data_IF_016008507886
#
_entry.id   IF_016008507886
#
_cell.length_a   1.000
_cell.length_b   1.000
_cell.length_c   1.000
_cell.angle_alpha   90.00
_cell.angle_beta   90.00
_cell.angle_gamma   90.00
#
_symmetry.space_group_name_H-M   'P 1'
#
loop_
_entity.id
_entity.type
_entity.pdbx_description
1 polymer ?
#
# COMPACT_ATOMS: atom_id res chain seq x y z
N UNK A 1 22.87 -6.83 28.10
CA UNK A 1 23.87 -6.37 29.57
C UNK A 1 23.49 -6.80 30.56
N UNK A 2 24.52 -7.95 31.20
CA UNK A 2 24.38 -8.27 32.00
C UNK A 2 26.04 -8.57 33.00
N UNK A 3 26.01 -8.44 34.32
CA UNK A 3 26.70 -8.51 35.21
C UNK A 3 26.45 -10.50 35.90
N UNK A 4 27.76 -10.94 35.94
CA UNK A 4 27.68 -12.08 36.52
C UNK A 4 28.94 -12.48 38.03
N UNK A 5 27.99 -12.95 38.94
CA UNK A 5 28.94 -13.01 39.71
C UNK A 5 29.88 -13.99 39.24
N UNK A 6 31.23 -13.59 40.08
CA UNK A 6 32.62 -14.25 40.39
C UNK A 6 32.84 -15.43 41.02
N UNK A 7 32.02 -14.77 42.10
CA UNK A 7 31.94 -16.29 43.48
C UNK A 7 30.21 -17.17 42.97
N UNK A 8 29.52 -17.31 42.99
CA UNK A 8 28.43 -17.87 42.41
C UNK A 8 28.09 -18.19 41.53
N UNK A 9 29.02 -17.62 40.12
CA UNK A 9 28.49 -17.59 39.11
C UNK A 9 27.18 -17.58 38.92
N UNK A 10 26.60 -16.90 39.35
CA UNK A 10 25.24 -16.44 39.01
C UNK A 10 24.75 -14.94 38.84
N UNK A 11 23.95 -14.87 37.84
CA UNK A 11 23.66 -13.47 37.01
C UNK A 11 23.08 -12.74 37.79
N UNK A 12 23.94 -11.12 38.18
CA UNK A 12 22.98 -10.21 39.00
C UNK A 12 21.74 -9.72 38.52
N UNK A 13 20.99 -10.33 39.52
CA UNK A 13 19.60 -9.21 39.37
C UNK A 13 19.25 -8.49 40.56
N UNK A 14 19.59 -7.41 40.38
CA UNK A 14 19.16 -6.18 41.04
C UNK A 14 18.58 -4.60 39.77
N UNK A 15 17.39 -4.52 40.42
CA UNK A 15 16.81 -3.71 39.22
C UNK A 15 17.02 -2.41 39.51
N UNK A 16 18.11 -1.72 40.56
CA UNK A 16 18.77 -0.84 40.09
C UNK A 16 19.96 -0.61 39.42
N UNK A 17 20.30 -1.82 39.00
CA UNK A 17 21.60 -1.97 38.60
C UNK A 17 20.68 -2.07 36.81
N UNK A 18 19.86 -2.80 36.67
CA UNK A 18 19.48 -2.97 35.17
C UNK A 18 18.73 -1.35 35.16
N UNK A 19 18.10 -0.63 35.85
CA UNK A 19 17.60 0.49 35.93
C UNK A 19 18.77 1.56 35.40
N UNK A 20 20.13 1.55 36.16
CA UNK A 20 21.22 2.24 36.15
C UNK A 20 22.14 1.90 34.31
N UNK A 21 21.67 1.07 33.80
CA UNK A 21 22.28 0.55 32.49
C UNK A 21 21.21 1.27 31.54
N UNK A 22 20.04 1.18 31.57
CA UNK A 22 19.21 1.77 31.20
C UNK A 22 19.11 3.04 30.17
N UNK A 23 19.56 3.77 31.65
CA UNK A 23 19.62 5.55 31.89
C UNK A 23 20.87 5.57 31.15
N UNK A 24 21.76 4.75 31.47
CA UNK A 24 23.23 5.12 30.40
C UNK A 24 23.05 4.71 29.23
N UNK A 25 22.03 3.84 28.60
CA UNK A 25 22.14 3.50 27.24
C UNK A 25 20.85 4.41 26.71
N UNK A 26 20.74 4.73 27.41
CA UNK A 26 19.37 6.28 26.69
C UNK A 26 20.08 7.36 26.49
N UNK A 27 21.16 7.94 27.28
CA UNK A 27 22.11 9.31 27.25
C UNK A 27 23.08 8.49 26.09
N UNK A 28 23.91 7.57 26.34
CA UNK A 28 25.00 7.53 25.57
C UNK A 28 25.33 6.19 24.17
N UNK A 29 23.74 5.66 23.94
CA UNK A 29 24.00 4.28 23.30
C UNK A 29 24.25 3.04 24.24
N UNK A 30 24.36 1.70 23.34
CA UNK A 30 24.51 0.74 23.65
C UNK A 30 26.28 0.31 23.88
N UNK A 31 26.68 1.27 22.64
CA UNK A 31 28.44 0.82 22.60
C UNK A 31 29.12 0.96 23.92
N UNK A 32 28.56 2.01 24.67
CA UNK A 32 29.31 2.03 25.43
C UNK A 32 29.40 1.13 26.68
N UNK A 33 28.52 0.20 26.88
CA UNK A 33 28.89 -0.95 27.19
C UNK A 33 29.93 -2.42 27.38
N UNK A 34 30.76 -2.10 25.58
CA UNK A 34 31.15 -2.92 25.23
C UNK A 34 32.70 -1.65 25.51
N UNK A 35 32.89 -0.77 25.46
CA UNK A 35 33.84 0.39 25.75
C UNK A 35 34.04 1.19 27.56
N UNK A 36 33.24 1.11 28.12
CA UNK A 36 33.32 1.88 29.58
C UNK A 36 33.42 0.52 30.71
N UNK A 37 34.08 1.31 31.60
CA UNK A 37 34.72 0.69 33.03
C UNK A 37 33.21 -0.09 33.49
N UNK A 38 33.50 -0.87 33.87
CA UNK A 38 32.03 -1.99 34.64
C UNK A 38 30.99 -1.46 35.69
N UNK A 39 32.41 -0.45 36.56
CA UNK A 39 31.82 0.09 37.72
C UNK A 39 30.83 0.92 37.08
N UNK A 40 31.02 1.87 36.11
CA UNK A 40 29.96 2.80 35.46
C UNK A 40 28.47 2.57 35.62
N UNK A 41 28.15 1.19 35.22
CA UNK A 41 27.11 0.17 35.42
C UNK A 41 26.49 -0.06 36.56
N UNK A 42 27.70 -0.89 37.41
CA UNK A 42 27.26 -1.51 39.02
C UNK A 42 27.02 -0.26 39.91
N UNK A 43 26.92 0.98 39.71
CA UNK A 43 26.97 1.85 40.92
C UNK A 43 27.96 2.00 41.82
N UNK A 44 27.41 1.93 42.74
CA UNK A 44 28.28 2.48 43.85
C UNK A 44 27.84 0.96 44.97
N UNK A 45 26.60 0.03 45.10
CA UNK A 45 26.27 -0.96 45.35
C UNK A 45 27.19 -2.31 44.98
N UNK A 46 27.89 -2.58 44.16
CA UNK A 46 28.93 -3.56 43.84
C UNK A 46 29.53 -3.34 43.15
N UNK A 47 30.59 -3.98 43.72
CA UNK A 47 32.24 -3.64 42.73
C UNK A 47 32.52 -4.54 41.46
N UNK A 48 33.23 -4.05 40.67
CA UNK A 48 33.41 -4.45 39.44
C UNK A 48 34.68 -5.61 39.87
N UNK A 49 35.38 -5.69 40.60
CA UNK A 49 35.85 -6.68 40.87
C UNK A 49 35.39 -7.78 41.07
N UNK A 50 34.48 -8.05 41.77
CA UNK A 50 33.60 -9.18 42.09
C UNK A 50 32.38 -9.86 41.15
N UNK A 51 32.60 -8.99 39.96
CA UNK A 51 31.63 -9.55 38.60
C UNK A 51 32.34 -9.83 37.42
N UNK A 52 31.81 -10.34 36.28
CA UNK A 52 31.96 -10.40 34.86
C UNK A 52 31.08 -9.60 33.85
N UNK A 53 31.69 -8.53 33.10
CA UNK A 53 30.62 -7.97 32.47
C UNK A 53 30.59 -9.27 31.43
N UNK A 54 29.23 -9.22 30.90
CA UNK A 54 29.58 -10.41 29.59
C UNK A 54 29.35 -9.30 28.71
N UNK A 55 29.64 -9.79 27.50
CA UNK A 55 30.03 -9.48 26.28
C UNK A 55 28.95 -10.12 25.18
N UNK A 56 27.94 -11.06 25.81
CA UNK A 56 26.70 -11.77 24.62
C UNK A 56 26.02 -11.11 24.75
N UNK A 57 25.96 -10.93 22.92
CA UNK A 57 24.56 -10.27 22.66
C UNK A 57 23.20 -11.02 22.55
N UNK A 58 22.24 -10.79 22.88
CA UNK A 58 20.43 -11.32 22.71
C UNK A 58 20.58 -11.68 20.78
N UNK A 59 19.97 -12.68 20.72
CA UNK A 59 20.03 -13.24 19.16
C UNK A 59 19.38 -12.00 19.22
N UNK A 60 19.60 -11.95 17.55
CA UNK A 60 18.75 -10.80 16.49
C UNK A 60 17.11 -11.20 16.25
N UNK A 61 16.99 -12.24 16.25
CA UNK A 61 15.69 -12.59 16.36
C UNK A 61 14.64 -12.17 17.39
N UNK A 62 15.08 -12.46 18.93
CA UNK A 62 14.80 -12.13 19.80
C UNK A 62 14.78 -10.29 20.03
N UNK A 63 15.28 -9.86 19.65
CA UNK A 63 15.12 -8.45 19.73
C UNK A 63 14.37 -7.83 18.50
N UNK A 64 13.89 -8.11 17.57
CA UNK A 64 12.98 -8.45 16.32
C UNK A 64 11.72 -8.86 16.62
N UNK A 65 11.68 -9.81 17.45
CA UNK A 65 10.17 -10.44 17.99
C UNK A 65 9.82 -9.69 18.90
N UNK A 66 10.47 -9.29 19.66
CA UNK A 66 10.08 -7.93 21.07
C UNK A 66 9.33 -7.10 20.25
N UNK A 67 9.46 -6.11 18.76
CA UNK A 67 9.11 -5.16 18.55
C UNK A 67 7.42 -4.70 18.59
N UNK A 68 6.94 -5.86 19.47
CA UNK A 68 5.21 -5.42 19.32
C UNK A 68 5.54 -5.03 20.97
N UNK A 69 6.66 -5.33 21.79
CA UNK A 69 6.76 -4.56 23.24
C UNK A 69 6.99 -3.04 23.08
N UNK A 70 8.13 -3.01 22.64
CA UNK A 70 8.94 -1.60 22.44
C UNK A 70 7.96 -0.72 21.63
N UNK A 71 7.70 -0.86 20.03
CA UNK A 71 6.79 -0.01 19.41
C UNK A 71 5.77 -0.33 19.96
N UNK A 72 4.83 -0.92 19.42
CA UNK A 72 3.04 -1.27 19.22
C UNK A 72 2.39 -0.73 20.76
N UNK A 73 3.10 -1.37 21.82
CA UNK A 73 2.03 -1.02 23.49
C UNK A 73 2.77 0.57 23.79
N UNK A 74 4.07 0.99 23.09
CA UNK A 74 4.74 2.46 23.79
C UNK A 74 4.44 3.49 22.76
N UNK A 75 3.97 3.51 21.74
CA UNK A 75 3.17 4.41 20.72
C UNK A 75 1.43 4.66 20.86
N UNK A 76 1.17 5.83 20.79
CA UNK A 76 0.15 5.86 21.33
C UNK A 76 -1.08 6.10 20.19
N UNK A 77 -0.36 6.27 18.99
CA UNK A 77 -0.63 6.09 17.25
C UNK A 77 -0.66 4.70 16.92
N UNK A 78 -0.44 3.82 17.58
CA UNK A 78 -0.11 2.42 17.33
C UNK A 78 -1.14 1.68 18.24
N UNK A 79 -1.60 0.21 17.68
CA UNK A 79 -2.36 -0.67 18.25
C UNK A 79 -1.99 -1.42 18.70
N UNK A 80 -1.50 -2.77 19.89
CA UNK A 80 -1.08 -3.67 19.61
C UNK A 80 -2.54 -4.74 20.43
N UNK A 81 -2.58 -6.25 20.15
CA UNK A 81 -1.84 -6.63 18.52
C UNK A 81 -2.16 -5.78 17.63
N UNK A 82 -0.44 -5.72 16.15
CA UNK A 82 -0.89 -5.30 15.42
C UNK A 82 -2.10 -5.97 14.07
N UNK A 83 -2.65 -5.34 13.39
CA UNK A 83 -3.47 -5.47 12.77
C UNK A 83 -3.45 -6.38 11.99
N UNK A 84 -1.92 -6.12 11.19
CA UNK A 84 -1.23 -7.45 10.35
C UNK A 84 0.42 -7.24 10.49
N UNK A 85 0.55 -8.74 10.38
CA UNK A 85 1.85 -9.23 10.36
C UNK A 85 2.24 -9.62 8.73
N UNK A 86 3.40 -8.56 8.27
CA UNK A 86 3.23 -8.64 6.30
C UNK A 86 4.84 -8.89 6.26
N UNK A 87 5.42 -10.24 5.52
CA UNK A 87 6.60 -10.75 5.48
C UNK A 87 6.54 -11.55 4.47
N UNK A 88 7.94 -12.46 4.17
CA UNK A 88 7.93 -13.57 3.33
C UNK A 88 7.68 -14.77 3.84
N UNK A 89 7.10 -15.90 3.35
CA UNK A 89 7.40 -17.15 3.86
C UNK A 89 8.04 -17.79 4.68
N UNK A 90 9.24 -17.26 4.38
CA UNK A 90 10.41 -17.46 5.26
C UNK A 90 10.09 -17.06 6.78
N UNK A 91 9.51 -16.32 7.28
CA UNK A 91 9.20 -15.84 8.29
C UNK A 91 8.62 -16.34 9.29
N UNK A 92 7.82 -17.51 8.66
CA UNK A 92 7.58 -18.66 9.83
C UNK A 92 8.66 -19.31 10.43
N UNK A 93 9.56 -19.30 10.23
CA UNK A 93 10.27 -20.14 10.76
C UNK A 93 11.59 -18.40 11.52
N UNK A 94 11.06 -17.03 11.82
CA UNK A 94 12.09 -16.17 11.81
C UNK A 94 10.89 -15.02 12.81
N UNK A 95 10.93 -14.08 11.99
CA UNK A 95 10.37 -13.08 12.78
C UNK A 95 8.97 -13.29 13.45
N UNK A 96 8.05 -13.87 12.28
CA UNK A 96 6.93 -14.18 12.90
C UNK A 96 7.34 -15.21 13.95
N UNK A 97 7.80 -16.14 14.13
CA UNK A 97 7.81 -17.09 15.22
C UNK A 97 8.26 -16.74 16.63
N UNK A 98 9.80 -15.98 16.71
CA UNK A 98 9.88 -15.33 17.61
C UNK A 98 8.85 -14.40 18.11
N UNK A 99 8.27 -13.22 17.51
CA UNK A 99 7.39 -12.34 17.89
C UNK A 99 5.84 -13.45 18.77
N UNK A 100 5.54 -14.46 17.74
CA UNK A 100 4.73 -15.14 18.44
C UNK A 100 4.93 -15.80 20.05
N UNK A 101 5.37 -16.43 20.00
CA UNK A 101 6.27 -17.31 21.61
C UNK A 101 6.78 -16.17 22.66
N UNK A 102 7.22 -15.06 22.22
CA UNK A 102 7.62 -14.11 23.00
C UNK A 102 6.50 -13.38 23.92
N UNK A 103 5.46 -12.78 22.77
CA UNK A 103 4.22 -12.62 23.20
C UNK A 103 3.15 -13.14 23.37
N UNK A 104 3.12 -14.67 23.20
CA UNK A 104 2.68 -15.71 23.66
C UNK A 104 2.89 -15.71 25.38
N UNK A 105 4.49 -15.91 25.90
CA UNK A 105 4.68 -15.96 26.43
C UNK A 105 4.88 -15.16 28.16
N UNK A 106 4.86 -13.54 27.33
CA UNK A 106 4.57 -12.74 27.98
C UNK A 106 3.34 -11.76 28.16
N UNK A 107 2.55 -12.55 27.76
CA UNK A 107 1.20 -11.67 27.82
C UNK A 107 0.25 -12.55 27.22
N UNK A 108 -0.01 -13.61 27.37
CA UNK A 108 -0.69 -14.96 26.87
C UNK A 108 -1.65 -14.94 25.57
N UNK A 109 -1.04 -13.80 24.83
CA UNK A 109 -1.81 -13.22 23.14
C UNK A 109 -0.74 -13.10 22.07
N UNK A 110 -1.47 -13.60 20.96
CA UNK A 110 -0.20 -13.08 19.49
C UNK A 110 -0.23 -12.03 19.68
N UNK A 111 0.82 -11.59 18.65
CA UNK A 111 1.49 -10.19 18.94
C UNK A 111 0.72 -9.57 17.74
N UNK A 112 -0.21 -10.48 16.67
CA UNK A 112 -0.88 -9.97 15.69
C UNK A 112 -2.14 -10.29 15.55
N UNK A 113 -3.40 -9.98 14.84
CA UNK A 113 -4.48 -10.24 14.39
C UNK A 113 -4.66 -11.12 13.08
N UNK A 114 -3.42 -11.21 12.13
CA UNK A 114 -3.11 -11.33 10.69
C UNK A 114 -1.93 -11.52 10.43
N UNK A 115 -1.82 -12.70 9.77
CA UNK A 115 -0.77 -12.46 8.66
C UNK A 115 -1.00 -12.54 7.22
N UNK A 116 0.14 -11.83 6.89
CA UNK A 116 -0.40 -11.99 4.93
C UNK A 116 1.34 -12.76 4.68
N UNK A 117 1.30 -13.34 4.01
CA UNK A 117 2.57 -13.99 3.43
C UNK A 117 2.66 -13.44 2.05
N UNK A 118 4.00 -13.35 1.77
CA UNK A 118 4.22 -13.33 -0.24
C UNK A 118 5.56 -14.00 -0.44
N UNK A 119 5.66 -14.46 -1.65
CA UNK A 119 6.74 -15.28 -2.29
C UNK A 119 7.91 -14.20 -2.71
N UNK A 120 8.83 -14.59 -3.04
CA UNK A 120 10.25 -13.74 -3.03
C UNK A 120 10.21 -13.55 -4.42
N UNK A 121 11.13 -12.28 -4.54
CA UNK A 121 11.51 -11.62 -5.83
C UNK A 121 12.91 -13.08 -6.64
N UNK A 122 12.20 -13.23 -7.86
CA UNK A 122 13.34 -13.78 -8.56
C UNK A 122 13.46 -13.29 -9.77
N UNK A 123 14.51 -13.30 -10.41
CA UNK A 123 14.81 -13.29 -12.08
C UNK A 123 14.09 -13.12 -13.03
N UNK A 124 13.77 -12.65 -14.12
CA UNK A 124 13.28 -13.28 -15.36
C UNK A 124 12.87 -15.06 -16.02
N UNK A 125 13.90 -15.41 -15.44
CA UNK A 125 14.23 -17.12 -15.43
C UNK A 125 13.60 -17.43 -14.20
N UNK A 126 13.09 -16.94 -12.79
CA UNK A 126 12.88 -17.74 -11.97
C UNK A 126 13.82 -17.99 -10.76
N UNK A 127 14.82 -17.37 -11.22
CA UNK A 127 16.31 -17.98 -10.71
C UNK A 127 16.67 -16.79 -9.21
N UNK A 128 17.01 -17.06 -7.90
CA UNK A 128 17.18 -16.24 -6.74
C UNK A 128 18.13 -15.25 -7.36
N UNK A 129 18.06 -14.27 -6.76
CA UNK A 129 18.60 -12.70 -7.30
C UNK A 129 19.60 -12.87 -6.13
N UNK A 130 21.26 -12.46 -6.58
CA UNK A 130 22.13 -12.79 -5.57
C UNK A 130 23.29 -11.81 -6.45
N UNK A 131 23.92 -10.97 -5.07
CA UNK A 131 25.22 -10.37 -6.05
C UNK A 131 26.41 -11.56 -6.92
N UNK A 132 26.61 -13.05 -6.25
CA UNK A 132 27.38 -13.67 -6.84
C UNK A 132 26.81 -13.95 -8.26
N UNK A 133 25.56 -14.08 -8.28
CA UNK A 133 24.99 -14.54 -9.92
C UNK A 133 24.98 -12.88 -11.14
N UNK A 134 25.35 -12.21 -10.13
CA UNK A 134 24.93 -10.74 -10.82
C UNK A 134 24.16 -10.51 -11.57
N UNK A 135 22.42 -10.70 -11.05
CA UNK A 135 21.05 -11.00 -11.62
C UNK A 135 20.10 -10.62 -10.78
N UNK A 136 21.14 -9.13 -10.07
CA UNK A 136 20.44 -8.11 -8.82
C UNK A 136 19.58 -6.95 -10.11
N UNK A 137 18.29 -6.73 -9.58
CA UNK A 137 17.95 -5.20 -9.90
C UNK A 137 17.49 -4.80 -8.97
N UNK A 138 18.75 -3.57 -8.66
CA UNK A 138 18.17 -2.73 -7.54
C UNK A 138 17.16 -1.86 -7.58
N UNK A 139 16.07 -1.83 -7.14
CA UNK A 139 14.88 -0.38 -6.54
C UNK A 139 15.46 0.35 -6.72
N UNK A 140 17.03 1.32 -6.52
CA UNK A 140 16.97 2.48 -7.16
C UNK A 140 17.11 2.93 -8.48
N UNK A 141 17.44 1.18 -9.14
CA UNK A 141 17.89 1.37 -11.26
C UNK A 141 16.84 1.84 -11.60
N UNK A 142 15.51 1.00 -11.40
CA UNK A 142 13.86 0.73 -11.36
C UNK A 142 13.38 2.19 -11.29
N UNK A 143 12.88 3.26 -10.09
CA UNK A 143 12.81 4.08 -9.25
C UNK A 143 13.94 5.61 -10.23
N UNK A 144 14.75 5.31 -10.76
CA UNK A 144 15.99 5.97 -11.80
C UNK A 144 14.89 5.96 -13.10
N UNK A 145 14.50 4.77 -13.53
CA UNK A 145 14.24 5.02 -15.03
C UNK A 145 13.00 4.65 -15.56
N UNK A 146 12.20 4.10 -14.32
CA UNK A 146 10.61 4.20 -14.59
C UNK A 146 10.20 5.01 -14.22
N UNK A 147 10.54 5.29 -12.87
CA UNK A 147 9.65 6.04 -11.28
C UNK A 147 9.21 4.73 -10.30
N UNK A 148 8.71 5.65 -9.30
CA UNK A 148 8.14 4.50 -7.94
C UNK A 148 6.88 3.80 -8.82
N UNK A 149 5.30 4.59 -9.34
CA UNK A 149 4.47 3.99 -9.86
C UNK A 149 4.91 3.45 -10.61
N UNK A 150 5.37 2.78 -11.27
CA UNK A 150 5.85 1.24 -11.89
C UNK A 150 6.28 0.51 -11.66
N UNK A 151 7.10 0.23 -10.53
CA UNK A 151 7.21 -0.48 -9.74
C UNK A 151 6.11 -1.31 -8.83
N UNK A 152 5.79 -0.31 -8.40
CA UNK A 152 4.46 -0.17 -7.34
C UNK A 152 3.07 -0.96 -8.32
N UNK A 153 3.15 -0.45 -9.41
CA UNK A 153 1.97 -1.23 -10.86
C UNK A 153 2.56 -2.47 -10.60
N UNK A 154 3.47 -2.94 -10.76
CA UNK A 154 4.33 -4.57 -11.38
C UNK A 154 3.61 -5.07 -9.62
N UNK A 155 3.93 -4.71 -8.61
CA UNK A 155 3.62 -5.23 -7.30
C UNK A 155 2.28 -5.85 -7.31
N UNK A 156 1.56 -4.77 -7.54
CA UNK A 156 0.15 -4.75 -7.59
C UNK A 156 -0.79 -5.74 -8.49
N UNK A 157 -0.31 -6.04 -9.54
CA UNK A 157 -0.36 -6.72 -11.24
C UNK A 157 -0.07 -8.16 -10.80
N UNK A 158 1.00 -8.66 -9.73
CA UNK A 158 1.37 -10.19 -9.69
C UNK A 158 0.45 -10.61 -8.54
N UNK A 159 0.36 -11.73 -8.98
CA UNK A 159 0.30 -12.84 -7.69
C UNK A 159 1.16 -12.94 -6.61
N UNK A 160 0.96 -11.92 -5.70
CA UNK A 160 1.83 -12.29 -4.24
C UNK A 160 2.06 -13.45 -3.19
N UNK A 161 1.40 -14.64 -4.03
CA UNK A 161 1.31 -15.68 -3.09
C UNK A 161 2.35 -16.55 -3.63
N UNK A 162 2.48 -16.53 -4.96
CA UNK A 162 3.55 -17.27 -5.76
C UNK A 162 5.09 -16.19 -5.48
N UNK A 163 6.09 -16.56 -6.11
CA UNK A 163 7.51 -16.16 -6.59
C UNK A 163 7.25 -15.23 -7.70
N UNK A 164 7.87 -13.80 -7.66
CA UNK A 164 7.61 -12.44 -8.29
C UNK A 164 8.84 -12.38 -9.52
N UNK A 165 8.34 -13.13 -10.25
CA UNK A 165 9.27 -12.56 -10.94
C UNK A 165 9.71 -11.21 -11.71
N UNK A 166 10.73 -10.17 -11.71
CA UNK A 166 10.96 -9.65 -12.20
C UNK A 166 12.29 -9.32 -13.31
N UNK A 167 12.15 -8.61 -14.27
CA UNK A 167 13.29 -7.99 -14.94
C UNK A 167 13.04 -6.77 -15.98
N UNK A 168 13.71 -6.42 -16.67
CA UNK A 168 13.34 -5.01 -17.61
C UNK A 168 12.20 -5.10 -18.46
N UNK A 169 12.03 -6.28 -19.13
CA UNK A 169 11.43 -6.68 -19.74
C UNK A 169 9.64 -6.94 -19.52
N UNK A 170 9.86 -7.56 -18.25
CA UNK A 170 8.13 -6.88 -17.41
C UNK A 170 7.74 -5.55 -17.09
N UNK A 171 8.81 -5.34 -16.95
CA UNK A 171 8.46 -3.43 -16.34
C UNK A 171 8.35 -2.49 -17.20
N UNK A 172 8.87 -2.86 -18.79
CA UNK A 172 8.42 -2.38 -20.00
C UNK A 172 7.06 -2.87 -20.18
N UNK A 173 6.37 -4.01 -20.15
CA UNK A 173 5.02 -3.81 -20.24
C UNK A 173 4.11 -4.01 -19.10
N UNK A 174 4.68 -3.34 -18.11
CA UNK A 174 3.90 -2.50 -17.17
C UNK A 174 4.02 -0.78 -17.21
N UNK A 175 5.18 -0.23 -17.33
CA UNK A 175 4.97 0.53 -18.36
C UNK A 175 3.99 1.30 -19.27
N UNK A 176 3.30 0.01 -20.00
CA UNK A 176 2.80 0.31 -21.44
C UNK A 176 1.66 0.03 -20.52
N UNK A 177 0.82 -0.72 -19.91
CA UNK A 177 -0.09 -0.80 -18.89
C UNK A 177 -0.17 0.68 -18.24
N UNK A 178 0.66 0.98 -17.32
CA UNK A 178 0.42 2.55 -16.79
C UNK A 178 0.04 3.68 -18.07
N UNK A 179 1.17 3.88 -19.03
CA UNK A 179 0.40 4.62 -19.92
C UNK A 179 -0.62 4.53 -20.51
N UNK A 180 -1.35 3.74 -20.70
CA UNK A 180 -3.34 3.29 -21.22
C UNK A 180 -3.42 4.05 -19.42
N UNK A 181 -3.63 4.05 -18.52
CA UNK A 181 -4.08 4.70 -17.45
C UNK A 181 -3.77 6.35 -17.31
N UNK A 182 -2.63 6.76 -17.69
CA UNK A 182 -2.15 7.72 -17.55
C UNK A 182 -2.27 8.89 -18.87
N UNK A 183 -3.14 8.23 -19.98
CA UNK A 183 -3.77 8.65 -20.93
C UNK A 183 -5.36 8.96 -20.50
N UNK A 184 -6.12 7.57 -20.05
CA UNK A 184 -7.28 8.30 -19.35
C UNK A 184 -7.49 9.08 -18.46
N UNK A 185 -6.75 9.08 -17.24
CA UNK A 185 -6.42 10.84 -16.97
C UNK A 185 -6.55 11.74 -17.67
N UNK A 186 -5.11 12.01 -18.47
CA UNK A 186 -5.22 12.64 -19.52
C UNK A 186 -6.14 13.49 -20.22
N UNK A 187 -7.23 12.89 -20.65
CA UNK A 187 -8.44 12.61 -21.29
C UNK A 187 -9.03 13.65 -20.32
N UNK A 188 -9.80 12.71 -19.31
CA UNK A 188 -10.36 13.42 -18.03
C UNK A 188 -10.12 15.03 -17.95
N UNK A 189 -8.80 15.12 -17.47
CA UNK A 189 -8.05 16.54 -17.42
C UNK A 189 -8.36 17.67 -18.27
N UNK A 190 -8.27 17.05 -19.92
CA UNK A 190 -8.39 18.07 -20.88
C UNK A 190 -9.87 18.48 -21.24
N UNK A 191 -10.56 17.72 -20.70
CA UNK A 191 -12.06 17.73 -20.61
C UNK A 191 -12.72 18.42 -19.53
N UNK A 192 -11.77 18.80 -18.41
CA UNK A 192 -12.55 19.22 -17.13
C UNK A 192 -11.41 20.42 -16.79
N UNK A 193 -10.75 21.21 -18.03
CA UNK A 193 -9.51 22.04 -17.49
C UNK A 193 -10.10 23.51 -16.86
N UNK A 194 -11.85 23.73 -17.19
CA UNK A 194 -12.19 25.10 -16.95
C UNK A 194 -13.47 24.69 -16.16
N UNK A 195 -13.45 23.82 -15.13
CA UNK A 195 -14.44 23.61 -14.12
C UNK A 195 -13.86 22.94 -12.98
N UNK A 196 -14.62 23.44 -12.01
CA UNK A 196 -14.57 23.36 -10.30
C UNK A 196 -15.02 21.51 -10.30
N UNK A 197 -14.26 20.67 -9.81
CA UNK A 197 -14.81 19.58 -10.16
C UNK A 197 -15.23 19.36 -8.26
N UNK A 198 -16.67 19.90 -7.98
CA UNK A 198 -17.27 19.65 -6.84
C UNK A 198 -18.24 19.02 -7.08
N UNK A 199 -18.10 17.61 -7.38
CA UNK A 199 -19.34 16.59 -7.59
C UNK A 199 -19.76 15.63 -6.05
N UNK A 200 -21.20 15.81 -5.47
CA UNK A 200 -21.30 15.11 -4.43
C UNK A 200 -22.58 14.11 -5.32
N UNK A 201 -21.26 12.97 -5.32
CA UNK A 201 -21.91 11.62 -5.61
C UNK A 201 -23.79 11.54 -5.27
N UNK A 202 -23.76 11.62 -3.84
CA UNK A 202 -25.25 11.52 -3.23
C UNK A 202 -25.74 12.05 -3.83
N UNK A 203 -26.10 13.73 -4.41
CA UNK A 203 -27.07 14.29 -4.65
C UNK A 203 -27.60 14.23 -5.71
N UNK A 204 -26.60 13.09 -6.87
CA UNK A 204 -27.24 13.32 -8.27
C UNK A 204 -28.35 12.46 -8.50
N UNK A 205 -29.32 13.22 -9.71
CA UNK A 205 -30.44 12.55 -10.33
C UNK A 205 -30.30 12.01 -11.23
N UNK A 206 -29.53 10.66 -11.72
CA UNK A 206 -29.28 10.07 -12.47
C UNK A 206 -29.77 9.44 -13.37
N UNK A 207 -31.13 9.41 -13.28
CA UNK A 207 -32.42 8.73 -13.84
C UNK A 207 -32.74 9.08 -15.39
N UNK A 208 -32.17 10.77 -15.05
CA UNK A 208 -33.08 11.45 -16.59
C UNK A 208 -31.50 11.37 -17.11
N UNK A 209 -30.56 10.87 -17.14
CA UNK A 209 -29.52 10.91 -17.70
C UNK A 209 -29.54 10.04 -18.87
N UNK A 210 -28.59 10.09 -19.96
CA UNK A 210 -28.70 9.18 -21.71
C UNK A 210 -28.53 7.94 -21.30
N UNK A 211 -28.78 7.11 -21.56
CA UNK A 211 -28.81 5.40 -21.53
C UNK A 211 -27.53 5.20 -21.39
N UNK A 212 -25.84 5.70 -22.03
CA UNK A 212 -24.90 5.29 -22.17
C UNK A 212 -23.84 5.71 -20.97
N UNK A 213 -24.26 7.02 -20.19
CA UNK A 213 -23.73 7.51 -18.92
C UNK A 213 -24.67 6.34 -18.00
N UNK A 214 -25.81 6.31 -18.15
CA UNK A 214 -26.14 5.69 -16.98
C UNK A 214 -25.83 4.02 -16.91
N UNK A 215 -25.20 3.45 -18.06
CA UNK A 215 -24.56 2.34 -18.13
C UNK A 215 -22.96 2.11 -17.52
N UNK A 216 -22.43 3.51 -17.62
CA UNK A 216 -20.98 3.35 -17.47
C UNK A 216 -21.31 4.12 -15.89
N UNK A 217 -22.15 4.38 -15.59
CA UNK A 217 -22.48 4.86 -13.88
C UNK A 217 -22.47 3.19 -13.08
N UNK A 218 -23.67 1.91 -14.03
CA UNK A 218 -23.72 0.62 -13.69
C UNK A 218 -22.19 -0.15 -14.05
N UNK A 219 -21.59 0.40 -14.69
CA UNK A 219 -20.16 -0.53 -14.70
C UNK A 219 -18.93 -0.08 -13.49
N UNK A 220 -19.31 0.89 -13.10
CA UNK A 220 -18.69 1.96 -11.72
C UNK A 220 -19.33 1.32 -10.79
N UNK A 221 -20.78 0.79 -10.59
CA UNK A 221 -20.89 0.16 -9.05
C UNK A 221 -20.80 -1.31 -9.49
N UNK A 222 -20.87 -2.56 -10.39
CA UNK A 222 -20.19 -3.05 -10.23
C UNK A 222 -18.65 -3.62 -9.77
N UNK A 223 -17.81 -2.51 -10.91
CA UNK A 223 -16.26 -2.18 -10.60
C UNK A 223 -16.36 -1.88 -8.70
N UNK A 224 -17.24 -1.38 -8.38
CA UNK A 224 -16.99 -1.05 -6.73
C UNK A 224 -17.23 -1.93 -6.23
N UNK A 225 -18.12 -2.91 -6.12
CA UNK A 225 -18.20 -4.08 -5.36
C UNK A 225 -17.01 -5.04 -5.51
N UNK A 226 -16.69 -5.40 -6.79
CA UNK A 226 -15.19 -5.84 -6.89
C UNK A 226 -14.31 -5.69 -6.45
N UNK A 227 -13.99 -4.20 -6.55
CA UNK A 227 -13.00 -3.18 -5.44
C UNK A 227 -13.45 -3.50 -4.13
N UNK A 228 -14.21 -3.37 -3.48
CA UNK A 228 -14.73 -3.34 -2.29
C UNK A 228 -14.10 -4.90 -0.99
N UNK A 229 -14.05 -6.01 -2.27
CA UNK A 229 -13.91 -7.86 -1.79
C UNK A 229 -12.62 -7.56 -2.54
N UNK A 230 -11.92 -7.21 -3.41
CA UNK A 230 -10.75 -7.69 -3.85
C UNK A 230 -9.69 -6.51 -2.75
N UNK A 231 -9.75 -5.41 -2.44
CA UNK A 231 -9.41 -5.23 -1.21
C UNK A 231 -9.47 -5.81 0.09
N UNK A 232 -10.43 -6.11 0.37
CA UNK A 232 -10.43 -7.06 1.72
C UNK A 232 -9.66 -8.23 1.44
N UNK A 233 -10.13 -9.15 0.50
CA UNK A 233 -9.50 -10.07 0.58
C UNK A 233 -7.93 -9.97 0.27
N UNK A 234 -7.57 -9.02 0.09
CA UNK A 234 -5.75 -8.52 -0.47
C UNK A 234 -5.38 -8.83 -1.96
N UNK A 235 -6.43 -8.78 -2.52
CA UNK A 235 -6.36 -10.00 -4.07
C UNK A 235 -6.62 -8.54 -5.05
N UNK A 236 -5.23 -8.02 -4.98
CA UNK A 236 -4.63 -6.72 -5.32
C UNK A 236 -4.24 -6.78 -6.92
N UNK A 237 -3.94 -7.95 -7.95
CA UNK A 237 -4.02 -8.72 -9.16
C UNK A 237 -5.26 -8.08 -9.78
N UNK A 238 -5.75 -9.00 -8.79
CA UNK A 238 -7.64 -9.53 -9.68
C UNK A 238 -8.04 -7.52 -9.97
N UNK A 239 -8.21 -6.92 -9.00
CA UNK A 239 -8.53 -5.65 -8.55
C UNK A 239 -7.62 -4.56 -9.74
N UNK A 240 -6.45 -4.58 -9.70
CA UNK A 240 -5.41 -3.71 -10.36
C UNK A 240 -5.79 -4.25 -12.53
N UNK A 241 -6.40 -5.34 -12.53
CA UNK A 241 -6.64 -5.91 -14.07
C UNK A 241 -7.70 -5.50 -14.05
N UNK A 242 -8.70 -5.69 -13.06
CA UNK A 242 -9.82 -5.04 -13.62
C UNK A 242 -10.09 -3.04 -13.80
N UNK A 243 -9.46 -2.41 -12.79
CA UNK A 243 -9.28 -1.13 -13.19
C UNK A 243 -8.36 -0.64 -14.64
N UNK A 244 -7.40 -1.20 -14.99
CA UNK A 244 -7.05 -1.38 -16.03
C UNK A 244 -7.52 -1.90 -17.24
N UNK A 245 -8.91 -2.56 -17.15
CA UNK A 245 -9.46 -3.19 -18.03
C UNK A 245 -10.66 -1.98 -18.58
N UNK A 246 -11.27 -1.02 -17.36
CA UNK A 246 -12.08 -0.54 -16.87
C UNK A 246 -11.49 0.75 -17.69
N UNK A 247 -10.09 1.62 -17.47
CA UNK A 247 -9.78 2.87 -17.99
C UNK A 247 -9.63 2.47 -19.64
N UNK A 248 -8.99 1.26 -20.03
CA UNK A 248 -8.67 0.61 -21.48
C UNK A 248 -9.94 0.74 -22.52
N UNK A 249 -10.36 -0.22 -22.08
CA UNK A 249 -11.35 -1.08 -22.99
C UNK A 249 -12.91 0.02 -22.50
N UNK A 250 -13.67 0.01 -21.61
CA UNK A 250 -14.61 0.54 -21.16
C UNK A 250 -14.51 1.90 -21.32
N UNK A 251 -13.60 2.72 -20.96
CA UNK A 251 -13.56 4.01 -21.36
C UNK A 251 -12.88 4.69 -22.31
N UNK A 252 -11.64 4.28 -22.91
CA UNK A 252 -10.51 4.95 -23.56
C UNK A 252 -11.34 4.68 -25.15
N UNK A 253 -11.66 2.78 -24.77
CA UNK A 253 -12.21 2.37 -26.25
C UNK A 253 -13.32 2.43 -26.48
N UNK A 254 -14.19 2.98 -26.09
CA UNK A 254 -15.91 2.80 -25.74
C UNK A 254 -16.46 3.87 -25.38
N UNK A 255 -16.49 4.19 -24.13
CA UNK A 255 -17.03 5.46 -23.82
C UNK A 255 -16.79 7.15 -24.28
N UNK A 256 -15.23 6.90 -24.11
CA UNK A 256 -14.74 8.08 -24.91
C UNK A 256 -14.85 8.55 -26.50
N UNK A 257 -14.37 7.61 -26.96
CA UNK A 257 -14.95 7.13 -28.35
C UNK A 257 -15.86 7.68 -28.62
N UNK A 258 -17.02 6.93 -28.53
CA UNK A 258 -18.88 7.47 -28.71
C UNK A 258 -18.81 8.93 -28.33
N UNK A 259 -18.18 9.56 -27.40
CA UNK A 259 -18.38 11.18 -26.80
C UNK A 259 -17.58 12.16 -26.93
N UNK A 260 -16.71 11.73 -28.03
CA UNK A 260 -15.98 12.51 -28.83
C UNK A 260 -16.58 13.58 -29.37
N UNK A 261 -17.41 13.83 -30.10
CA UNK A 261 -18.03 14.61 -30.93
C UNK A 261 -19.52 15.37 -30.41
N UNK A 262 -19.77 15.13 -28.92
CA UNK A 262 -20.81 15.97 -28.13
C UNK A 262 -19.93 16.34 -26.97
N UNK A 263 -18.41 15.96 -26.66
CA UNK A 263 -17.47 16.55 -26.25
C UNK A 263 -16.65 17.92 -27.00
N UNK A 264 -16.41 17.90 -28.39
CA UNK A 264 -15.75 18.51 -28.88
C UNK A 264 -16.53 19.58 -29.61
N UNK A 265 -18.01 19.00 -30.79
CA UNK A 265 -18.81 19.71 -31.37
C UNK A 265 -19.69 20.54 -30.38
N UNK A 266 -20.30 20.27 -29.68
CA UNK A 266 -21.93 20.39 -28.99
C UNK A 266 -21.74 21.71 -28.03
N UNK A 267 -22.75 22.59 -28.32
CA UNK A 267 -22.42 23.57 -27.46
C UNK A 267 -22.69 23.22 -26.40
N UNK A 268 -21.86 24.30 -25.53
CA UNK A 268 -21.70 24.28 -24.46
C UNK A 268 -23.00 24.26 -22.79
N UNK A 269 -23.67 24.66 -23.42
CA UNK A 269 -25.45 24.93 -22.97
C UNK A 269 -25.60 23.39 -23.15
N UNK A 270 -25.65 22.81 -24.46
CA UNK A 270 -26.22 21.45 -24.46
C UNK A 270 -26.32 20.57 -23.67
N UNK A 271 -27.93 20.03 -22.66
CA UNK A 271 -27.47 18.96 -21.55
C UNK A 271 -27.17 17.89 -21.97
N UNK A 272 -27.16 16.88 -23.09
CA UNK A 272 -26.19 15.72 -23.69
C UNK A 272 -24.72 16.56 -23.09
N UNK A 273 -23.88 17.90 -23.47
CA UNK A 273 -22.41 17.86 -23.10
C UNK A 273 -22.01 17.94 -21.43
N UNK A 274 -22.82 18.67 -20.95
CA UNK A 274 -23.28 19.03 -19.58
C UNK A 274 -23.13 17.45 -18.86
N UNK A 275 -23.99 16.32 -19.25
CA UNK A 275 -24.13 15.23 -18.62
C UNK A 275 -23.21 14.66 -18.49
N UNK A 276 -22.76 14.48 -20.00
CA UNK A 276 -21.11 13.82 -20.10
C UNK A 276 -20.06 14.47 -19.43
N UNK A 277 -19.98 15.74 -19.12
CA UNK A 277 -18.51 16.81 -18.76
C UNK A 277 -19.22 16.12 -16.82
N UNK A 278 -20.05 16.04 -16.81
CA UNK A 278 -20.76 15.78 -14.67
C UNK A 278 -19.93 14.35 -14.94
N UNK A 279 -20.73 13.42 -15.90
CA UNK A 279 -20.04 11.48 -15.78
C UNK A 279 -18.45 11.71 -15.36
N UNK A 280 -17.39 12.65 -16.95
CA UNK A 280 -16.21 12.54 -16.34
C UNK A 280 -15.21 13.18 -14.85
N UNK A 281 -16.27 14.47 -14.46
CA UNK A 281 -15.84 14.40 -13.10
C UNK A 281 -16.25 13.24 -12.00
N UNK A 282 -17.72 12.77 -12.61
CA UNK A 282 -17.41 11.68 -11.17
C UNK A 282 -16.45 10.04 -11.46
N UNK A 283 -15.91 10.23 -13.00
CA UNK A 283 -15.16 9.10 -13.14
C UNK A 283 -13.69 9.81 -12.90
N UNK A 284 -13.33 10.98 -12.89
CA UNK A 284 -11.76 11.54 -12.55
C UNK A 284 -11.83 11.11 -10.76
N UNK A 285 -12.75 11.60 -10.12
CA UNK A 285 -12.75 11.46 -8.69
C UNK A 285 -12.72 9.84 -7.97
N UNK A 286 -13.21 9.34 -8.31
CA UNK A 286 -13.20 7.58 -8.25
C UNK A 286 -12.45 7.45 -8.83
N UNK A 287 -11.90 7.37 -9.80
CA UNK A 287 -10.04 6.50 -9.87
C UNK A 287 -9.09 7.38 -9.31
N UNK A 288 -9.07 8.68 -9.21
CA UNK A 288 -7.95 9.27 -8.47
C UNK A 288 -8.35 8.46 -7.17
N UNK A 289 -9.03 7.79 -6.60
CA UNK A 289 -9.19 7.56 -5.32
C UNK A 289 -9.05 5.76 -5.14
N UNK A 290 -9.46 5.36 -6.29
CA UNK A 290 -9.36 3.45 -6.46
C UNK A 290 -7.87 3.48 -6.69
N UNK A 291 -6.98 4.27 -7.89
CA UNK A 291 -5.48 4.19 -7.70
C UNK A 291 -5.08 4.65 -6.91
N UNK A 292 -5.04 5.36 -6.10
CA UNK A 292 -4.30 6.26 -4.90
C UNK A 292 -3.30 5.53 -3.97
N UNK A 293 -4.01 4.23 -3.64
CA UNK A 293 -3.01 3.07 -3.21
C UNK A 293 -1.77 2.26 -4.01
N UNK A 294 -1.97 2.44 -5.30
CA UNK A 294 -1.13 1.81 -6.27
C UNK A 294 -0.74 2.66 -7.13
N UNK A 295 -0.98 3.87 -7.70
CA UNK A 295 -0.20 4.97 -8.13
C UNK A 295 -0.02 6.13 -7.75
N UNK A 296 0.38 6.09 -6.15
CA UNK A 296 0.41 7.45 -5.06
C UNK A 296 1.00 8.58 -5.52
N UNK A 297 1.64 8.90 -6.67
CA UNK A 297 2.75 10.06 -7.01
C UNK A 297 1.90 10.44 -7.80
N UNK A 298 1.37 9.50 -9.25
CA UNK A 298 0.52 9.82 -10.29
C UNK A 298 -1.44 10.39 -9.87
N UNK A 299 -1.55 10.22 -8.77
CA UNK A 299 -2.90 10.60 -8.44
C UNK A 299 -2.89 11.66 -7.20
N UNK A 300 -1.74 11.79 -6.90
CA UNK A 300 -1.63 13.03 -6.09
C UNK A 300 -0.92 13.99 -6.53
N UNK A 301 -0.41 13.78 -7.68
CA UNK A 301 0.35 15.10 -8.62
C UNK A 301 -1.12 15.77 -9.40
N UNK A 302 -2.41 14.33 -9.77
CA UNK A 302 -3.51 15.31 -10.63
C UNK A 302 -4.39 15.87 -9.45
N UNK A 303 -4.24 15.46 -7.76
CA UNK A 303 -5.50 16.07 -7.17
C UNK A 303 -4.51 16.88 -6.64
N UNK A 304 -3.18 17.75 -6.77
CA UNK A 304 -2.94 18.80 -6.33
C UNK A 304 -3.28 19.74 -7.73
N UNK A 305 -3.35 19.44 -8.89
CA UNK A 305 -3.54 20.24 -10.08
C UNK A 305 -5.22 20.85 -10.15
N UNK A 306 -5.73 19.59 -9.98
CA UNK A 306 -7.45 20.08 -9.50
C UNK A 306 -8.11 20.19 -8.62
N UNK A 307 -7.43 20.52 -7.41
CA UNK A 307 -7.66 21.27 -5.80
C UNK A 307 -6.92 22.07 -5.77
N UNK A 308 -7.52 23.23 -5.33
CA UNK A 308 -6.92 24.37 -4.93
C UNK A 308 -6.22 24.50 -3.33
N UNK A 309 -7.06 23.69 -2.79
CA UNK A 309 -6.51 24.04 -1.05
C UNK A 309 -5.54 23.31 -0.90
N UNK A 310 -4.97 24.62 -0.12
CA UNK A 310 -3.62 23.64 0.38
C UNK A 310 -3.70 23.09 1.34
N UNK A 311 -2.51 22.24 1.53
CA UNK A 311 -2.75 20.83 2.73
C UNK A 311 -3.39 19.79 2.83
N UNK A 312 -4.26 19.75 1.39
CA UNK A 312 -4.96 18.36 0.77
C UNK A 312 -4.17 17.70 0.49
N UNK A 313 -4.32 16.06 0.33
CA UNK A 313 -3.68 15.00 -0.13
C UNK A 313 -5.10 14.45 -0.69
N UNK A 314 -4.53 13.67 -1.87
CA UNK A 314 -5.69 12.53 -2.16
C UNK A 314 -5.49 10.94 -1.16
N UNK A 315 -4.52 11.00 -0.34
CA UNK A 315 -4.03 10.03 0.57
C UNK A 315 -5.12 10.43 2.08
N UNK A 316 -5.08 11.36 1.99
CA UNK A 316 -6.70 11.83 3.30
C UNK A 316 -7.99 11.52 2.46
N UNK A 317 -8.25 11.59 1.50
CA UNK A 317 -9.43 11.11 1.34
C UNK A 317 -9.76 9.68 1.29
N UNK A 318 -11.04 9.10 1.71
CA UNK A 318 -11.90 8.07 1.75
C UNK A 318 -12.61 7.43 0.53
N UNK A 319 -12.11 6.49 0.30
CA UNK A 319 -12.95 5.88 -0.78
C UNK A 319 -14.43 6.07 -0.99
N UNK A 320 -14.56 6.53 -2.30
CA UNK A 320 -15.63 6.59 -2.54
C UNK A 320 -17.08 5.53 -2.41
N UNK A 321 -17.94 6.55 -1.92
CA UNK A 321 -19.54 5.92 -1.41
C UNK A 321 -20.19 5.35 -2.87
N UNK A 322 -19.87 4.39 -3.60
CA UNK A 322 -21.03 4.60 -4.81
C UNK A 322 -22.59 3.98 -4.35
N UNK A 323 -23.43 5.09 -4.95
CA UNK A 323 -24.97 4.91 -5.04
C UNK A 323 -25.31 3.70 -5.34
N UNK A 324 -26.42 2.90 -4.74
CA UNK A 324 -27.41 1.78 -5.32
C UNK A 324 -28.09 1.85 -5.79
N UNK A 325 -28.64 3.31 -6.43
CA UNK A 325 -29.55 3.24 -7.39
C UNK A 325 -29.29 3.61 -9.06
N UNK A 326 -27.31 3.36 -8.97
CA UNK A 326 -26.56 3.16 -10.03
C UNK A 326 -26.75 1.67 -10.59
N UNK A 327 -27.54 0.65 -9.81
CA UNK A 327 -27.26 -0.30 -10.27
C UNK A 327 -28.92 -0.81 -11.63
N UNK A 328 -28.36 -0.96 -12.57
CA UNK A 328 -29.49 -1.09 -13.59
C UNK A 328 -29.38 -2.67 -14.55
N UNK A 329 -29.29 -2.90 -14.32
CA UNK A 329 -28.83 -4.90 -14.82
C UNK A 329 -30.14 -5.03 -16.21
N UNK A 330 -31.01 -4.21 -16.42
CA UNK A 330 -30.97 -4.84 -17.61
C UNK A 330 -31.01 -3.17 -19.00
N UNK A 331 -30.24 -2.66 -18.37
CA UNK A 331 -29.40 -1.64 -19.09
C UNK A 331 -28.68 -2.58 -19.17
N UNK A 332 -27.49 -2.90 -18.64
CA UNK A 332 -26.48 -3.57 -18.36
C UNK A 332 -26.33 -5.17 -19.92
N UNK A 333 -27.24 -5.69 -19.92
CA UNK A 333 -27.44 -6.61 -20.27
C UNK A 333 -27.66 -5.90 -22.11
N UNK A 334 -28.84 -4.76 -22.16
CA UNK A 334 -28.52 -4.54 -23.87
C UNK A 334 -27.71 -3.76 -24.00
N UNK A 335 -26.82 -3.00 -23.54
CA UNK A 335 -25.61 -2.30 -23.80
C UNK A 335 -24.29 -3.43 -24.32
N UNK A 336 -24.51 -4.62 -23.29
CA UNK A 336 -23.56 -6.05 -23.51
C UNK A 336 -23.56 -6.47 -25.03
N UNK A 337 -24.98 -6.58 -25.05
CA UNK A 337 -25.36 -7.11 -26.60
C UNK A 337 -25.05 -6.04 -27.90
N UNK A 338 -25.19 -4.61 -27.55
CA UNK A 338 -25.32 -3.61 -28.25
C UNK A 338 -23.02 -3.42 -29.10
N UNK A 339 -22.53 -3.84 -27.85
CA UNK A 339 -21.12 -3.77 -27.68
C UNK A 339 -20.74 -4.98 -28.91
N UNK A 340 -20.86 -6.25 -28.30
CA UNK A 340 -21.00 -7.41 -29.60
C UNK A 340 -21.00 -7.34 -30.85
N UNK A 341 -22.39 -6.06 -31.06
CA UNK A 341 -22.90 -5.59 -32.84
C UNK A 341 -21.45 -4.69 -33.25
N UNK A 342 -20.93 -3.51 -32.71
CA UNK A 342 -20.21 -3.18 -32.84
C UNK A 342 -18.28 -3.42 -33.28
N UNK A 343 -18.52 -4.44 -32.27
CA UNK A 343 -17.32 -5.59 -32.46
C UNK A 343 -17.00 -6.52 -33.89
#
# INVERSE_FOLDING_TARGET
PLFVSKKTKQPLRDPEVVENIAKIYEKEGADCWFTDDPQKFLGKKYKKEDYIKSNDIVEVWFDSGATHSYVLEKRKDLSWPASMYLEGSDQHRGWFHSSLLESCGTRGKAPFKSILTHGFVVDGKGLKMSKSTGNIISPEEILKKYGADILRSWVAASDYSEDLRLDHSILEQHAESYRKIRNTFRFLLGNLRDKKVNFKLESTEVENWPELERYILHQIFLLNKNFEKYFREYNFHKLYKELLNFCSLELSAFYFDIRKDILYCDDTKSTKRKTCINLLSIILDILLKWFAPILSFTTEEIFQIINLEKNSSIHLENFPKIPANWENKKLYEKWEKLKIIRN
#
